data_IF_148352585459
#
_entry.id   IF_148352585459
#
_cell.length_a   1.000
_cell.length_b   1.000
_cell.length_c   1.000
_cell.angle_alpha   90.00
_cell.angle_beta   90.00
_cell.angle_gamma   90.00
#
_symmetry.space_group_name_H-M   'P 1'
#
loop_
_entity.id
_entity.type
_entity.pdbx_description
1 polymer ?
#
# COMPACT_ATOMS: atom_id res chain seq x y z
N UNK A 1 26.34 9.26 -31.85
CA UNK A 1 25.81 10.28 -30.76
C UNK A 1 24.29 10.02 -30.11
N UNK A 2 25.08 9.66 -28.65
CA UNK A 2 24.05 9.15 -27.30
C UNK A 2 23.24 10.81 -27.44
N UNK A 3 21.98 10.57 -27.37
CA UNK A 3 21.12 11.90 -27.19
C UNK A 3 21.25 11.50 -25.39
N UNK A 4 21.88 11.83 -24.44
CA UNK A 4 21.78 12.35 -23.26
C UNK A 4 20.29 12.64 -22.66
N UNK A 5 19.23 12.13 -23.00
CA UNK A 5 17.83 12.25 -22.43
C UNK A 5 18.46 12.35 -21.11
N UNK A 6 18.11 13.58 -20.50
CA UNK A 6 18.05 13.73 -18.82
C UNK A 6 16.79 13.24 -18.38
N UNK A 7 17.59 13.03 -16.70
CA UNK A 7 16.86 11.32 -16.27
C UNK A 7 14.99 11.92 -15.88
N UNK A 8 15.39 13.25 -15.08
CA UNK A 8 14.11 14.19 -15.06
C UNK A 8 13.81 15.02 -16.68
N UNK A 9 12.86 13.94 -17.12
CA UNK A 9 12.04 14.57 -18.60
C UNK A 9 10.75 14.80 -18.02
N UNK A 10 9.94 15.81 -18.93
CA UNK A 10 8.67 15.97 -18.81
C UNK A 10 7.59 15.14 -18.09
N UNK A 11 7.51 13.86 -18.75
CA UNK A 11 6.93 12.73 -18.40
C UNK A 11 7.30 12.19 -17.16
N UNK A 12 8.05 12.24 -17.12
CA UNK A 12 8.64 11.49 -15.75
C UNK A 12 8.42 12.59 -14.53
N UNK A 13 8.63 14.12 -14.77
CA UNK A 13 7.81 14.67 -13.84
C UNK A 13 6.81 14.64 -13.64
N UNK A 14 5.88 14.65 -14.81
CA UNK A 14 4.19 14.73 -14.35
C UNK A 14 3.76 13.00 -13.95
N UNK A 15 4.56 12.20 -13.87
CA UNK A 15 4.28 11.16 -13.67
C UNK A 15 4.14 11.23 -12.08
N UNK A 16 5.39 11.54 -11.91
CA UNK A 16 5.97 11.92 -10.10
C UNK A 16 4.44 12.68 -9.29
N UNK A 17 4.26 13.29 -10.45
CA UNK A 17 2.85 14.47 -9.76
C UNK A 17 1.75 13.58 -9.76
N UNK A 18 1.45 12.63 -10.70
CA UNK A 18 0.44 12.08 -10.91
C UNK A 18 0.79 10.63 -9.61
N UNK A 19 1.72 10.25 -9.36
CA UNK A 19 2.49 9.45 -8.08
C UNK A 19 1.72 10.30 -7.04
N UNK A 20 2.36 11.52 -6.95
CA UNK A 20 1.79 12.22 -5.42
C UNK A 20 0.17 12.17 -5.03
N UNK A 21 -0.62 12.76 -6.33
CA UNK A 21 -1.84 12.36 -6.47
C UNK A 21 -2.67 11.18 -5.74
N UNK A 22 -2.07 9.86 -6.68
CA UNK A 22 -2.19 8.83 -6.22
C UNK A 22 -2.38 8.45 -4.62
N UNK A 23 -0.92 8.30 -4.13
CA UNK A 23 -0.75 8.10 -2.42
C UNK A 23 -1.65 9.36 -1.85
N UNK A 24 -1.86 10.61 -2.47
CA UNK A 24 -2.98 11.48 -1.72
C UNK A 24 -3.98 10.85 -1.48
N UNK A 25 -4.75 10.58 -2.51
CA UNK A 25 -6.27 9.74 -2.40
C UNK A 25 -5.90 8.26 -1.44
N UNK A 26 -5.21 7.41 -1.36
CA UNK A 26 -4.81 6.40 -0.76
C UNK A 26 -4.99 6.70 0.39
N UNK A 27 -4.08 7.17 0.90
CA UNK A 27 -3.79 7.47 1.83
C UNK A 27 -5.31 8.26 2.76
N UNK A 28 -5.46 9.20 2.24
CA UNK A 28 -6.53 10.39 2.70
C UNK A 28 -8.10 9.27 2.73
N UNK A 29 -8.54 8.06 1.82
CA UNK A 29 -9.28 7.22 1.82
C UNK A 29 -9.11 6.23 2.92
N UNK A 30 -8.34 5.62 3.44
CA UNK A 30 -7.63 4.88 4.64
C UNK A 30 -7.66 5.25 6.09
N UNK A 31 -7.39 6.75 6.34
CA UNK A 31 -7.19 7.64 7.33
C UNK A 31 -9.07 8.40 7.14
N UNK A 32 -10.00 8.45 6.74
CA UNK A 32 -11.27 9.01 7.13
C UNK A 32 -12.27 7.49 6.55
N UNK A 33 -11.89 6.83 5.62
CA UNK A 33 -13.54 5.45 5.63
C UNK A 33 -13.37 4.76 6.56
N UNK A 34 -12.73 4.35 7.30
CA UNK A 34 -12.70 4.05 9.24
C UNK A 34 -13.74 4.63 10.20
N UNK A 35 -13.57 6.43 9.84
CA UNK A 35 -14.55 6.90 10.98
C UNK A 35 -15.26 7.32 9.94
N UNK A 36 -16.06 7.48 9.10
CA UNK A 36 -17.07 8.20 8.45
C UNK A 36 -17.74 6.52 8.20
N UNK A 37 -16.99 5.79 8.07
CA UNK A 37 -17.64 4.23 8.38
C UNK A 37 -18.29 3.93 9.64
N UNK A 38 -17.77 4.11 10.72
CA UNK A 38 -18.25 4.56 11.96
C UNK A 38 -19.26 5.16 12.54
N UNK A 39 -19.36 6.69 11.49
CA UNK A 39 -20.89 7.16 11.53
C UNK A 39 -22.10 6.58 11.22
N UNK A 40 -21.92 5.63 10.03
CA UNK A 40 -22.82 5.81 9.51
C UNK A 40 -22.83 3.92 9.61
N UNK A 41 -22.20 2.92 9.93
CA UNK A 41 -22.28 2.09 10.10
C UNK A 41 -23.51 1.30 11.05
N UNK A 42 -24.51 0.39 10.70
CA UNK A 42 -25.64 -0.04 11.38
C UNK A 42 -25.16 -0.46 12.79
N UNK A 43 -23.86 -1.09 13.06
CA UNK A 43 -23.09 -1.60 14.12
C UNK A 43 -21.57 -1.49 14.44
N UNK A 44 -21.16 -0.91 14.98
CA UNK A 44 -19.56 -0.29 15.06
C UNK A 44 -18.72 -1.40 14.35
N UNK A 45 -18.27 -2.67 14.98
CA UNK A 45 -17.77 -3.38 13.76
C UNK A 45 -17.59 -3.77 12.82
N UNK A 46 -18.21 -2.76 12.06
CA UNK A 46 -18.66 -2.62 10.34
C UNK A 46 -17.17 -1.44 10.00
N UNK A 47 -16.94 -0.73 11.19
CA UNK A 47 -16.77 0.60 10.96
C UNK A 47 -15.87 0.54 9.62
N UNK A 48 -14.81 -0.28 9.38
CA UNK A 48 -14.13 -0.48 8.29
C UNK A 48 -14.30 -1.13 7.02
N UNK A 49 -15.55 -1.49 7.13
CA UNK A 49 -15.77 -2.31 5.58
C UNK A 49 -15.76 -1.35 4.60
N UNK A 50 -16.04 -0.10 5.06
CA UNK A 50 -15.15 0.46 3.32
C UNK A 50 -13.85 0.76 3.44
N UNK A 51 -13.00 0.27 4.25
CA UNK A 51 -11.46 0.85 3.76
C UNK A 51 -11.63 -0.91 3.62
N UNK A 52 -11.97 -2.02 3.78
CA UNK A 52 -11.96 -3.27 3.11
C UNK A 52 -12.52 -3.49 2.00
N UNK A 53 -13.50 -2.59 1.45
CA UNK A 53 -14.49 -2.55 0.31
C UNK A 53 -13.13 -1.94 -0.78
N UNK A 54 -12.38 -1.07 -0.48
CA UNK A 54 -11.27 -0.70 -1.26
C UNK A 54 -10.11 -0.88 -1.78
N UNK A 55 -9.82 -1.99 -0.59
CA UNK A 55 -8.54 -3.27 -0.48
C UNK A 55 -9.10 -4.02 -1.47
N UNK A 56 -10.25 -4.63 -1.23
CA UNK A 56 -10.94 -5.92 -2.17
C UNK A 56 -11.44 -4.87 -3.65
N UNK A 57 -11.72 -4.52 -3.79
CA UNK A 57 -11.86 -3.49 -5.38
C UNK A 57 -11.03 -3.37 -5.82
N UNK A 58 -9.98 -2.88 -5.73
CA UNK A 58 -8.15 -2.62 -5.82
C UNK A 58 -7.65 -4.42 -6.23
N UNK A 59 -7.74 -5.52 -6.01
CA UNK A 59 -7.77 -6.48 -5.97
C UNK A 59 -8.12 -7.19 -7.28
N UNK A 60 -9.65 -7.68 -6.96
CA UNK A 60 -10.53 -7.29 -8.16
C UNK A 60 -10.22 -6.68 -9.21
N UNK A 61 -9.82 -5.23 -9.26
CA UNK A 61 -9.40 -4.37 -10.53
C UNK A 61 -8.42 -4.86 -11.18
N UNK A 62 -7.39 -5.71 -10.53
CA UNK A 62 -6.06 -5.72 -11.62
C UNK A 62 -6.17 -6.58 -12.73
N UNK A 63 -6.83 -7.66 -12.59
CA UNK A 63 -7.20 -8.06 -13.95
C UNK A 63 -8.04 -6.91 -14.51
N UNK A 64 -8.90 -6.27 -14.25
CA UNK A 64 -9.54 -5.09 -15.31
C UNK A 64 -8.74 -3.98 -15.95
N UNK A 65 -7.48 -3.62 -15.08
CA UNK A 65 -6.64 -2.87 -15.00
C UNK A 65 -5.59 -3.10 -16.64
N UNK A 66 -5.24 -4.43 -16.26
CA UNK A 66 -4.27 -4.83 -17.28
C UNK A 66 -4.83 -5.22 -18.39
N UNK A 67 -6.17 -5.58 -18.39
CA UNK A 67 -7.46 -5.63 -19.85
C UNK A 67 -7.33 -4.50 -20.13
N UNK A 68 -7.44 -3.44 -19.70
CA UNK A 68 -7.20 -1.87 -20.11
C UNK A 68 -6.03 -1.46 -20.55
N UNK A 69 -5.55 -1.80 -19.99
CA UNK A 69 -4.01 -1.19 -20.34
C UNK A 69 -3.49 -1.94 -21.90
N UNK A 70 -3.72 -3.13 -22.19
CA UNK A 70 -3.51 -4.24 -23.12
C UNK A 70 -4.24 -3.35 -23.83
N UNK A 71 -6.21 -2.73 -24.08
CA UNK A 71 -6.67 -2.64 -25.72
C UNK A 71 -6.45 -0.98 -25.55
N UNK A 72 -5.89 -0.21 -24.42
CA UNK A 72 -6.77 1.03 -24.72
C UNK A 72 -5.01 1.74 -24.86
N UNK A 73 -4.42 1.20 -23.93
CA UNK A 73 -2.62 1.64 -23.89
C UNK A 73 -2.35 2.16 -22.75
N UNK A 74 -1.60 2.38 -21.84
CA UNK A 74 -1.51 3.25 -20.47
C UNK A 74 -2.21 4.50 -20.18
N UNK A 75 -1.68 5.23 -21.14
CA UNK A 75 -2.50 6.85 -21.04
C UNK A 75 -4.09 6.67 -20.94
N UNK A 76 -4.69 5.85 -21.80
CA UNK A 76 -6.47 5.99 -21.64
C UNK A 76 -6.29 5.23 -20.32
N UNK A 77 -5.93 4.18 -20.00
CA UNK A 77 -6.27 3.34 -18.87
C UNK A 77 -5.58 3.76 -17.45
N UNK A 78 -4.60 5.02 -17.37
CA UNK A 78 -4.54 5.91 -16.52
C UNK A 78 -5.65 6.55 -16.04
N UNK A 79 -6.16 7.42 -17.26
CA UNK A 79 -7.24 8.08 -17.28
C UNK A 79 -8.62 7.77 -17.35
N UNK A 80 -8.62 6.87 -17.35
CA UNK A 80 -9.88 5.95 -16.71
C UNK A 80 -9.69 5.58 -15.11
N UNK A 81 -8.74 5.58 -14.54
CA UNK A 81 -8.37 5.06 -13.23
C UNK A 81 -8.42 6.81 -13.03
N UNK A 82 -8.04 7.59 -13.03
CA UNK A 82 -8.52 8.83 -12.24
C UNK A 82 -9.95 9.19 -12.72
N UNK A 83 -10.39 9.26 -13.80
CA UNK A 83 -12.46 9.29 -13.73
C UNK A 83 -12.66 8.57 -12.49
N UNK A 84 -12.61 7.24 -12.79
CA UNK A 84 -13.01 6.60 -11.26
C UNK A 84 -12.80 6.90 -9.79
N UNK A 85 -11.79 7.74 -9.43
CA UNK A 85 -11.37 7.90 -8.50
C UNK A 85 -11.96 9.29 -8.14
N UNK A 86 -12.44 10.40 -9.18
CA UNK A 86 -12.83 11.34 -9.29
C UNK A 86 -14.42 10.89 -8.76
N UNK A 87 -15.50 10.03 -9.68
CA UNK A 87 -16.49 9.61 -9.76
C UNK A 87 -16.91 9.01 -8.12
N UNK A 88 -15.88 8.06 -7.88
CA UNK A 88 -16.03 7.34 -6.19
C UNK A 88 -16.20 8.04 -5.31
N UNK A 89 -15.18 9.31 -5.40
CA UNK A 89 -15.03 10.16 -4.38
C UNK A 89 -16.22 10.78 -4.26
N UNK A 90 -16.83 11.40 -5.23
CA UNK A 90 -17.80 12.15 -5.22
C UNK A 90 -19.46 11.18 -4.98
N UNK A 91 -18.86 9.90 -5.22
CA UNK A 91 -20.00 8.70 -4.90
C UNK A 91 -19.50 8.32 -3.29
N UNK A 92 -18.76 8.43 -2.53
CA UNK A 92 -18.87 8.71 -1.27
C UNK A 92 -19.20 9.78 -0.81
N UNK A 93 -18.77 11.08 -1.12
CA UNK A 93 -19.06 12.50 -0.40
C UNK A 93 -20.78 12.26 -0.67
N UNK A 94 -21.89 11.85 -1.79
CA UNK A 94 -23.16 11.89 -1.49
C UNK A 94 -23.34 10.69 -0.54
N UNK A 95 -22.74 9.37 -0.39
CA UNK A 95 -22.61 8.80 1.01
C UNK A 95 -22.50 9.26 1.90
N UNK A 96 -21.80 9.64 2.56
CA UNK A 96 -21.78 10.81 3.69
C UNK A 96 -23.04 12.15 3.82
N UNK A 97 -23.56 12.25 3.03
CA UNK A 97 -24.64 13.41 3.12
C UNK A 97 -25.53 12.44 3.44
N UNK A 98 -26.14 11.48 2.45
CA UNK A 98 -27.27 11.07 2.26
C UNK A 98 -27.50 9.94 3.82
N UNK A 99 -26.17 9.59 5.19
CA UNK A 99 -26.15 8.85 5.71
C UNK A 99 -26.21 7.15 5.57
N UNK A 100 -25.85 7.10 4.05
CA UNK A 100 -26.14 5.63 3.24
C UNK A 100 -24.74 4.93 3.14
N UNK A 101 -24.54 4.11 4.64
CA UNK A 101 -23.43 3.04 4.75
C UNK A 101 -23.15 2.29 3.23
N UNK A 102 -24.01 1.41 3.38
CA UNK A 102 -23.60 0.41 1.69
C UNK A 102 -23.28 1.17 0.49
N UNK A 103 -23.76 2.17 0.52
CA UNK A 103 -23.06 3.31 -0.50
C UNK A 103 -21.89 3.40 -0.75
N UNK A 104 -21.56 4.05 1.03
CA UNK A 104 -19.54 4.33 1.13
C UNK A 104 -19.53 3.17 0.52
N UNK A 105 -19.73 2.23 1.15
CA UNK A 105 -18.49 0.59 0.75
C UNK A 105 -18.74 0.02 -0.57
N UNK A 106 -19.63 0.44 -1.38
CA UNK A 106 -19.83 0.35 -2.62
C UNK A 106 -18.52 1.76 -3.59
N UNK A 107 -18.70 2.94 -3.16
CA UNK A 107 -17.84 3.69 -3.52
C UNK A 107 -16.44 4.01 -3.35
N UNK A 108 -16.45 2.59 -2.15
CA UNK A 108 -14.43 2.46 -1.93
C UNK A 108 -14.30 1.58 -2.52
N UNK A 109 -15.34 0.52 -2.68
CA UNK A 109 -14.98 -0.36 -3.68
C UNK A 109 -14.94 -0.25 -5.31
N UNK A 110 -15.50 0.38 -5.82
CA UNK A 110 -15.21 1.15 -7.10
C UNK A 110 -13.97 1.93 -7.16
N UNK A 111 -13.67 2.68 -6.26
CA UNK A 111 -12.55 3.44 -6.19
C UNK A 111 -11.21 2.69 -5.77
N UNK A 112 -11.37 0.97 -5.24
CA UNK A 112 -10.05 0.10 -5.80
C UNK A 112 -9.69 0.00 -7.13
N UNK A 113 -10.44 0.61 -7.93
CA UNK A 113 -10.21 -0.04 -9.48
C UNK A 113 -9.00 1.45 -9.92
N UNK A 114 -8.74 2.38 -9.53
CA UNK A 114 -8.01 3.27 -9.02
C UNK A 114 -6.95 3.10 -7.98
N UNK A 115 -7.28 2.40 -7.57
CA UNK A 115 -5.76 1.57 -6.37
C UNK A 115 -5.20 0.83 -7.03
N UNK A 116 -5.58 -0.16 -8.04
CA UNK A 116 -5.13 -1.10 -9.06
C UNK A 116 -4.24 0.12 -10.24
N UNK A 117 -4.68 1.01 -10.51
CA UNK A 117 -3.74 1.72 -11.54
C UNK A 117 -2.78 2.15 -10.92
N UNK A 118 -2.98 3.33 -10.13
CA UNK A 118 -2.03 3.66 -9.66
C UNK A 118 -0.58 2.68 -8.83
N UNK A 119 -0.56 1.64 -8.39
CA UNK A 119 0.47 0.89 -8.35
C UNK A 119 0.73 0.78 -9.76
N UNK A 120 0.96 0.75 -11.23
CA UNK A 120 1.52 0.37 -12.08
C UNK A 120 2.03 1.98 -12.73
N UNK A 121 1.70 3.47 -11.80
CA UNK A 121 2.97 4.35 -12.24
C UNK A 121 4.25 3.80 -12.12
N UNK A 122 4.69 3.05 -11.24
CA UNK A 122 5.88 2.96 -11.21
C UNK A 122 6.63 2.01 -12.18
N UNK A 123 5.89 1.22 -12.24
CA UNK A 123 6.18 0.13 -13.82
C UNK A 123 6.04 1.54 -15.32
N UNK A 124 5.31 2.11 -15.21
CA UNK A 124 5.06 3.18 -16.32
C UNK A 124 6.50 3.97 -16.44
N UNK A 125 6.90 4.60 -15.38
CA UNK A 125 8.18 5.37 -15.04
C UNK A 125 9.67 4.72 -15.96
N UNK A 126 9.61 3.09 -15.69
CA UNK A 126 10.64 2.54 -16.29
C UNK A 126 10.56 2.45 -18.06
N UNK A 127 9.20 2.89 -18.42
CA UNK A 127 9.07 2.81 -20.19
C UNK A 127 9.20 4.68 -20.31
N UNK A 128 9.59 5.06 -19.44
CA UNK A 128 9.86 6.29 -20.08
C UNK A 128 11.73 6.94 -19.83
N UNK A 129 12.11 6.28 -19.53
CA UNK A 129 13.55 6.44 -19.45
C UNK A 129 14.08 5.19 -20.20
N UNK A 130 15.67 5.76 -20.65
CA UNK A 130 16.68 4.93 -21.00
C UNK A 130 16.74 3.76 -20.15
N UNK A 131 17.47 2.49 -20.82
CA UNK A 131 17.47 1.42 -19.68
C UNK A 131 18.31 1.48 -18.86
N UNK A 132 19.39 2.39 -18.54
CA UNK A 132 20.61 2.65 -17.77
C UNK A 132 19.96 3.46 -16.69
N UNK A 133 18.54 3.72 -16.74
CA UNK A 133 17.81 5.00 -15.68
C UNK A 133 17.02 4.42 -15.31
N UNK A 134 16.26 3.55 -15.36
CA UNK A 134 14.97 3.03 -14.97
C UNK A 134 15.28 2.67 -13.50
N UNK A 135 15.77 2.08 -13.00
CA UNK A 135 15.43 2.26 -11.44
C UNK A 135 15.17 3.69 -10.66
N UNK A 136 16.12 4.26 -11.35
CA UNK A 136 16.23 5.77 -11.11
C UNK A 136 14.94 6.56 -11.12
N UNK A 137 14.45 6.41 -12.17
CA UNK A 137 13.03 6.48 -12.29
C UNK A 137 11.79 5.92 -11.55
N UNK A 138 11.92 5.15 -11.51
CA UNK A 138 10.74 3.84 -10.40
C UNK A 138 11.43 4.71 -8.89
N UNK A 139 12.00 4.83 -8.46
CA UNK A 139 12.72 5.53 -7.55
C UNK A 139 12.19 7.17 -7.17
N UNK A 140 12.42 8.12 -8.37
CA UNK A 140 11.45 8.98 -8.09
C UNK A 140 9.95 9.30 -8.20
N UNK A 141 9.65 8.13 -8.98
CA UNK A 141 8.01 8.64 -9.03
C UNK A 141 7.67 7.67 -7.39
N UNK A 142 8.42 6.61 -6.91
CA UNK A 142 7.90 6.12 -5.84
C UNK A 142 7.71 7.49 -4.49
N UNK A 143 9.70 8.22 -4.65
CA UNK A 143 9.32 9.61 -4.02
C UNK A 143 8.52 10.45 -3.79
N UNK A 144 7.75 10.90 -4.94
CA UNK A 144 6.74 11.36 -5.32
C UNK A 144 5.40 11.37 -4.77
N UNK A 145 5.07 9.67 -4.22
CA UNK A 145 4.35 9.29 -3.07
C UNK A 145 4.44 9.62 -1.51
N UNK A 146 5.92 10.33 -1.63
CA UNK A 146 6.05 10.97 -0.06
C UNK A 146 5.24 12.36 -0.01
N UNK A 147 5.35 13.42 -1.49
CA UNK A 147 4.21 14.43 -1.12
C UNK A 147 2.75 13.76 -0.74
N UNK A 148 2.38 12.96 -1.15
CA UNK A 148 1.26 12.66 -1.04
C UNK A 148 0.22 12.06 0.64
N UNK A 149 1.62 12.01 0.93
CA UNK A 149 2.00 10.95 2.50
C UNK A 149 1.92 12.42 3.34
N UNK A 150 2.19 13.63 2.78
CA UNK A 150 2.20 14.46 3.76
C UNK A 150 0.73 15.48 3.15
N UNK A 151 0.61 15.41 1.91
CA UNK A 151 -0.61 16.18 1.58
C UNK A 151 -2.20 15.19 2.03
N UNK A 152 -1.66 14.01 1.70
CA UNK A 152 -3.17 13.46 2.19
C UNK A 152 -3.90 13.57 3.34
N UNK A 153 -3.23 13.70 4.37
CA UNK A 153 -3.71 13.27 5.76
C UNK A 153 -4.08 14.82 5.97
N UNK A 154 -2.71 15.91 5.97
CA UNK A 154 -3.68 17.13 5.78
C UNK A 154 -4.32 17.84 5.28
N UNK A 155 -4.54 17.47 3.89
CA UNK A 155 -5.76 17.39 3.36
C UNK A 155 -6.94 17.49 3.98
N UNK A 156 -7.09 16.14 4.44
CA UNK A 156 -8.29 15.59 5.11
C UNK A 156 -8.11 16.50 6.53
N UNK A 157 -7.49 16.64 7.43
CA UNK A 157 -7.71 17.60 8.39
C UNK A 157 -8.13 19.05 8.28
N UNK A 158 -7.67 19.42 7.27
CA UNK A 158 -8.10 21.13 6.98
C UNK A 158 -9.18 21.12 5.89
N UNK A 159 -9.84 20.12 5.62
CA UNK A 159 -11.43 20.15 5.49
C UNK A 159 -12.56 19.46 6.35
N UNK A 160 -11.96 18.96 6.86
CA UNK A 160 -13.11 17.86 7.96
C UNK A 160 -14.19 18.35 7.64
N UNK A 161 -14.18 19.85 8.60
CA UNK A 161 -15.23 20.49 8.97
C UNK A 161 -15.76 21.86 8.54
N UNK A 162 -15.28 21.51 6.92
CA UNK A 162 -15.57 22.78 6.52
C UNK A 162 -17.07 22.56 5.74
N UNK A 163 -17.75 21.70 5.73
CA UNK A 163 -19.45 21.63 5.79
C UNK A 163 -20.29 20.92 6.95
N UNK A 164 -21.62 20.82 7.38
CA UNK A 164 -22.11 20.20 7.92
C UNK A 164 -21.68 18.42 8.55
N UNK A 165 -21.75 17.87 7.22
CA UNK A 165 -21.01 16.47 6.75
C UNK A 165 -19.60 16.42 7.13
N UNK A 166 -19.19 15.73 8.11
CA UNK A 166 -17.81 15.74 8.59
C UNK A 166 -16.92 15.24 7.28
N UNK A 167 -16.06 15.27 6.92
CA UNK A 167 -15.28 14.81 5.65
C UNK A 167 -15.73 14.98 4.38
N UNK A 168 -17.16 16.05 4.31
CA UNK A 168 -17.56 15.92 2.99
C UNK A 168 -16.78 17.05 2.15
N UNK A 169 -15.58 17.57 2.31
CA UNK A 169 -14.71 18.63 2.01
C UNK A 169 -13.68 17.67 1.39
N UNK A 170 -13.50 16.77 2.34
CA UNK A 170 -12.26 15.73 1.82
C UNK A 170 -12.34 14.96 0.56
N UNK A 171 -13.58 14.42 0.82
CA UNK A 171 -14.28 14.08 -0.72
C UNK A 171 -14.40 14.63 -1.80
N UNK A 172 -14.31 15.80 -1.91
CA UNK A 172 -14.71 16.67 -2.49
C UNK A 172 -13.07 16.96 -3.24
N UNK A 173 -12.21 17.28 -2.30
CA UNK A 173 -10.69 17.70 -2.75
C UNK A 173 -10.18 16.68 -3.04
N UNK A 174 -10.67 15.38 -3.27
CA UNK A 174 -9.84 14.19 -3.48
C UNK A 174 -10.63 14.14 -5.19
N UNK A 175 -11.80 14.48 -4.95
CA UNK A 175 -12.40 14.58 -6.55
C UNK A 175 -11.81 15.82 -7.34
N UNK A 176 -12.03 16.46 -7.00
CA UNK A 176 -10.71 17.71 -7.32
C UNK A 176 -9.46 17.29 -7.88
N UNK A 177 -8.49 16.70 -6.98
CA UNK A 177 -7.16 15.88 -7.51
C UNK A 177 -7.13 15.33 -8.35
N UNK A 178 -8.71 13.75 -8.84
CA UNK A 178 -8.86 13.28 -9.42
C UNK A 178 -8.56 13.67 -11.02
N UNK A 179 -9.64 14.78 -11.22
CA UNK A 179 -9.76 15.90 -12.00
C UNK A 179 -8.40 16.83 -12.98
N UNK A 180 -7.67 17.26 -11.48
CA UNK A 180 -6.08 17.80 -11.98
C UNK A 180 -5.64 16.28 -12.54
N UNK A 181 -5.49 15.38 -11.99
CA UNK A 181 -4.57 14.21 -12.40
C UNK A 181 -5.03 13.39 -14.07
N UNK A 182 -6.38 13.65 -14.11
CA UNK A 182 -6.92 13.95 -15.76
C UNK A 182 -6.25 14.16 -16.55
N UNK A 183 -6.22 15.87 -15.82
CA UNK A 183 -5.27 17.05 -16.85
C UNK A 183 -4.02 16.98 -16.82
N UNK A 184 -3.36 16.49 -16.16
CA UNK A 184 -1.82 15.74 -16.00
C UNK A 184 -1.19 15.08 -16.78
N UNK A 185 -2.17 14.00 -17.09
CA UNK A 185 -1.80 12.45 -17.51
C UNK A 185 -2.12 12.90 -18.47
N UNK A 186 -3.32 14.03 -19.46
CA UNK A 186 -3.16 14.54 -21.10
C UNK A 186 -2.05 14.77 -21.32
N UNK A 187 -0.78 15.16 -20.46
CA UNK A 187 0.32 15.89 -21.48
C UNK A 187 1.50 14.98 -20.84
N UNK A 188 1.12 13.36 -20.63
CA UNK A 188 1.93 12.43 -20.39
C UNK A 188 2.06 11.68 -21.97
N UNK A 189 3.09 11.54 -22.43
CA UNK A 189 3.28 10.74 -24.14
C UNK A 189 3.98 9.50 -23.49
N UNK A 190 3.27 7.98 -23.35
CA UNK A 190 4.10 7.10 -23.41
C UNK A 190 4.09 6.66 -24.48
N UNK A 191 5.44 5.77 -24.91
CA UNK A 191 5.76 5.22 -25.88
C UNK A 191 5.02 4.11 -26.54
N UNK A 192 4.70 4.29 -28.02
CA UNK A 192 4.25 2.73 -28.24
C UNK A 192 4.73 1.70 -27.67
N UNK A 193 3.96 0.71 -27.13
CA UNK A 193 4.34 -0.33 -26.84
C UNK A 193 4.50 -1.54 -27.78
N UNK A 194 5.70 -1.79 -28.37
CA UNK A 194 5.81 -3.24 -29.46
C UNK A 194 5.15 -4.09 -28.39
N UNK A 195 4.42 -4.31 -28.89
CA UNK A 195 3.10 -5.64 -28.62
C UNK A 195 4.39 -7.27 -28.33
N UNK A 196 5.11 -7.01 -27.31
CA UNK A 196 6.19 -8.50 -27.14
C UNK A 196 4.77 -9.41 -26.70
N UNK A 197 4.92 -10.17 -27.92
CA UNK A 197 4.17 -12.22 -27.58
C UNK A 197 4.85 -11.75 -26.02
N UNK A 198 4.31 -12.24 -25.23
CA UNK A 198 4.06 -12.95 -23.98
C UNK A 198 4.57 -14.08 -24.58
N UNK A 199 5.61 -14.92 -24.90
CA UNK A 199 5.60 -16.41 -25.36
C UNK A 199 5.01 -17.16 -23.84
N UNK A 200 4.03 -17.90 -23.84
CA UNK A 200 3.46 -18.77 -22.99
C UNK A 200 4.99 -19.49 -22.30
N UNK A 201 5.71 -19.11 -21.44
CA UNK A 201 7.49 -20.05 -21.55
C UNK A 201 6.54 -21.43 -20.46
N UNK A 202 7.25 -21.88 -21.17
CA UNK A 202 7.53 -23.52 -20.36
C UNK A 202 8.02 -23.20 -19.13
N UNK A 203 7.95 -22.88 -18.26
CA UNK A 203 8.42 -22.53 -16.71
C UNK A 203 7.99 -23.44 -15.75
N UNK A 204 8.28 -23.66 -14.67
CA UNK A 204 8.59 -24.83 -13.79
C UNK A 204 6.71 -24.40 -13.27
N UNK A 205 6.08 -25.41 -12.66
CA UNK A 205 4.73 -25.03 -12.59
C UNK A 205 4.51 -24.79 -10.85
N UNK A 206 3.09 -23.27 -11.27
CA UNK A 206 3.39 -22.47 -9.97
C UNK A 206 3.15 -23.51 -8.31
N UNK A 207 3.01 -24.85 -8.45
CA UNK A 207 3.01 -25.48 -7.23
C UNK A 207 4.58 -26.16 -7.01
N UNK A 208 5.19 -26.01 -7.79
CA UNK A 208 6.93 -26.53 -7.67
C UNK A 208 7.19 -25.09 -6.95
N UNK A 209 7.26 -23.59 -7.58
CA UNK A 209 7.40 -22.84 -6.28
C UNK A 209 6.98 -22.56 -4.93
N UNK A 210 5.65 -23.18 -5.24
CA UNK A 210 5.15 -22.44 -3.90
C UNK A 210 5.51 -23.54 -2.96
N UNK A 211 6.39 -24.44 -3.44
CA UNK A 211 7.19 -25.63 -2.34
C UNK A 211 7.90 -25.29 -2.14
N UNK A 212 9.02 -23.94 -2.47
CA UNK A 212 10.18 -23.48 -2.09
C UNK A 212 10.20 -23.13 -1.10
N UNK A 213 11.00 -24.10 -0.02
CA UNK A 213 11.33 -22.82 1.32
C UNK A 213 11.74 -21.15 1.34
N UNK A 214 12.13 -20.83 0.85
CA UNK A 214 12.63 -19.47 0.42
C UNK A 214 11.67 -18.76 -0.11
N UNK A 215 10.78 -18.97 -0.96
CA UNK A 215 9.24 -18.71 -1.40
C UNK A 215 8.42 -19.05 -0.67
N UNK A 216 8.13 -19.78 0.67
CA UNK A 216 7.08 -19.87 1.33
C UNK A 216 7.52 -18.82 2.36
N UNK A 217 8.93 -18.75 2.87
CA UNK A 217 9.14 -17.54 3.75
C UNK A 217 8.94 -16.00 2.81
N UNK A 218 9.26 -16.14 1.71
CA UNK A 218 9.05 -14.99 1.02
C UNK A 218 7.34 -14.46 1.20
N UNK A 219 6.50 -15.58 1.18
CA UNK A 219 5.24 -15.11 1.23
C UNK A 219 4.17 -14.79 2.25
N UNK A 220 4.85 -15.25 3.40
CA UNK A 220 5.22 -14.96 4.94
C UNK A 220 5.71 -13.77 4.98
N UNK A 221 6.58 -13.33 4.98
CA UNK A 221 6.99 -12.00 5.25
C UNK A 221 6.17 -10.74 4.61
N UNK A 222 5.85 -11.21 3.24
CA UNK A 222 5.46 -9.91 2.64
C UNK A 222 3.54 -9.90 3.24
N UNK A 223 2.88 -11.49 3.04
CA UNK A 223 1.36 -11.41 3.29
C UNK A 223 1.34 -10.74 4.62
N UNK A 224 1.99 -11.30 5.99
CA UNK A 224 1.95 -11.27 7.30
C UNK A 224 2.33 -9.82 7.73
N UNK A 225 3.86 -9.61 7.16
CA UNK A 225 4.28 -8.02 6.97
C UNK A 225 3.16 -6.92 7.14
N UNK A 226 3.10 -7.08 5.38
CA UNK A 226 1.58 -6.19 5.06
C UNK A 226 0.14 -6.42 6.00
N UNK A 227 -0.08 -7.58 6.50
CA UNK A 227 -0.99 -7.71 7.06
C UNK A 227 -1.52 -6.77 8.53
N UNK A 228 -0.19 -7.45 9.13
CA UNK A 228 0.21 -6.55 10.57
C UNK A 228 -0.06 -5.05 10.21
N UNK A 229 0.98 -4.27 9.56
CA UNK A 229 0.98 -3.05 9.17
C UNK A 229 -0.51 -2.45 8.84
N UNK A 230 -1.04 -3.07 8.25
CA UNK A 230 -2.65 -2.62 7.47
C UNK A 230 -3.65 -2.72 8.58
N UNK A 231 -3.52 -3.51 9.49
CA UNK A 231 -4.72 -4.04 11.02
C UNK A 231 -3.94 -2.86 11.75
N UNK A 232 -2.86 -2.40 12.13
CA UNK A 232 -2.72 -1.26 13.02
C UNK A 232 -2.89 0.70 11.93
N UNK A 233 -2.57 0.20 10.76
CA UNK A 233 -2.63 1.32 10.30
C UNK A 233 -4.29 1.99 10.01
N UNK A 234 -5.00 1.02 9.65
CA UNK A 234 -6.68 1.55 9.50
C UNK A 234 -7.21 1.31 11.04
N UNK A 235 -6.57 0.89 11.50
CA UNK A 235 -7.40 0.53 13.12
C UNK A 235 -7.16 2.14 13.79
N UNK A 236 -5.80 2.84 13.57
CA UNK A 236 -5.05 4.05 14.41
C UNK A 236 -6.22 4.80 14.19
N UNK A 237 -7.02 5.45 13.23
CA UNK A 237 -7.74 6.52 12.85
C UNK A 237 -8.85 6.03 14.29
N UNK A 238 -9.45 5.56 14.29
CA UNK A 238 -10.53 4.72 14.67
C UNK A 238 -10.44 4.82 16.60
N UNK A 239 -8.95 3.97 16.73
CA UNK A 239 -8.32 4.12 18.16
C UNK A 239 -7.81 5.69 18.98
N UNK A 240 -7.13 6.48 17.98
CA UNK A 240 -7.27 7.41 18.36
C UNK A 240 -8.28 8.43 18.71
N UNK A 241 -9.66 8.55 18.23
CA UNK A 241 -10.93 9.19 18.26
C UNK A 241 -11.49 8.59 19.48
N UNK A 242 -11.76 7.21 19.54
CA UNK A 242 -12.43 6.91 20.83
C UNK A 242 -10.97 7.20 22.03
N UNK A 243 -9.86 7.21 21.73
CA UNK A 243 -9.48 7.80 23.44
C UNK A 243 -9.81 9.41 23.24
N UNK A 244 -9.95 9.88 22.00
CA UNK A 244 -10.37 11.09 22.71
C UNK A 244 -9.52 12.46 21.42
N UNK A 245 -8.57 11.87 21.10
CA UNK A 245 -7.40 12.68 20.40
C UNK A 245 -8.03 12.74 19.15
N UNK A 246 -8.06 14.60 18.91
CA UNK A 246 -8.20 15.44 17.63
C UNK A 246 -7.55 14.82 16.02
N UNK A 247 -8.56 14.71 15.45
CA UNK A 247 -8.24 13.88 13.71
C UNK A 247 -6.52 14.91 13.59
N UNK A 248 -6.03 16.06 13.83
CA UNK A 248 -4.88 16.65 13.63
C UNK A 248 -3.71 15.66 13.94
N UNK A 249 -4.15 15.36 15.02
CA UNK A 249 -3.71 14.51 15.70
C UNK A 249 -2.77 12.73 15.18
N UNK A 250 -4.20 12.35 14.45
CA UNK A 250 -4.63 11.35 13.47
C UNK A 250 -3.76 11.31 12.06
N UNK A 251 -3.89 12.68 11.27
CA UNK A 251 -3.38 13.08 10.68
C UNK A 251 -1.50 12.96 10.16
N UNK A 252 -1.62 13.61 11.76
CA UNK A 252 0.42 13.79 11.72
C UNK A 252 0.80 12.46 12.00
N UNK A 253 0.18 11.35 13.07
CA UNK A 253 -0.18 10.22 12.65
C UNK A 253 0.77 9.07 11.65
N UNK A 254 -1.03 9.24 10.74
CA UNK A 254 -0.53 9.15 9.45
C UNK A 254 0.36 9.52 8.79
N UNK A 255 0.66 10.57 8.62
CA UNK A 255 1.75 11.16 7.67
C UNK A 255 3.23 10.44 7.80
N UNK A 256 3.73 10.37 9.16
CA UNK A 256 5.22 9.98 9.96
C UNK A 256 4.86 8.25 9.16
N UNK A 257 4.01 7.66 9.34
CA UNK A 257 3.89 6.26 9.36
C UNK A 257 4.16 5.96 7.87
N UNK A 258 3.25 6.49 6.85
CA UNK A 258 3.65 6.89 5.54
C UNK A 258 4.90 7.32 4.99
N UNK A 259 5.77 8.16 5.77
CA UNK A 259 6.88 8.42 5.49
C UNK A 259 7.52 7.43 6.06
N UNK A 260 7.79 6.59 7.40
CA UNK A 260 8.58 5.35 7.42
C UNK A 260 8.35 4.13 6.86
N UNK A 261 7.13 3.73 5.87
CA UNK A 261 6.78 3.32 5.05
C UNK A 261 7.47 3.49 3.38
N UNK A 262 8.13 4.50 2.93
CA UNK A 262 8.33 4.58 2.17
C UNK A 262 9.89 5.78 1.75
N UNK A 263 10.10 6.34 2.91
CA UNK A 263 11.70 6.70 3.09
C UNK A 263 12.38 5.52 3.08
N UNK A 264 12.47 4.60 3.87
CA UNK A 264 13.61 3.29 4.02
C UNK A 264 13.93 2.66 2.47
N UNK A 265 12.81 3.01 1.70
CA UNK A 265 13.16 2.52 0.77
C UNK A 265 14.46 3.20 -0.37
N UNK A 266 14.82 4.09 -0.50
CA UNK A 266 15.70 4.72 -0.72
C UNK A 266 17.02 3.97 -0.31
N UNK A 267 17.45 3.60 0.68
CA UNK A 267 18.62 2.82 0.81
C UNK A 267 18.63 1.52 1.85
N UNK A 268 17.41 0.68 2.07
CA UNK A 268 17.10 -0.71 2.05
C UNK A 268 17.64 -1.31 1.09
N UNK A 269 17.22 -1.11 -0.44
CA UNK A 269 18.65 -2.05 -1.07
C UNK A 269 19.63 -2.54 -0.93
N UNK A 270 20.13 -1.38 -0.51
CA UNK A 270 22.12 -0.81 0.00
C UNK A 270 22.03 -1.70 1.37
N UNK A 271 21.13 -2.11 1.88
CA UNK A 271 21.04 -2.02 3.20
C UNK A 271 21.27 -3.84 3.01
N UNK A 272 20.00 -4.57 2.01
CA UNK A 272 20.37 -5.57 1.73
C UNK A 272 21.24 -6.41 1.17
N UNK A 273 22.28 -5.70 0.24
CA UNK A 273 23.10 -6.01 -0.40
C UNK A 273 24.44 -6.36 0.67
N UNK A 274 24.07 -5.09 1.53
CA UNK A 274 25.64 -5.03 2.77
C UNK A 274 25.60 -6.48 3.52
N UNK A 275 24.45 -6.37 4.22
CA UNK A 275 23.72 -7.26 4.73
C UNK A 275 23.01 -8.22 5.03
N UNK A 276 22.19 -9.01 3.85
CA UNK A 276 21.82 -9.88 3.84
C UNK A 276 20.31 -9.34 3.75
N UNK A 277 19.33 -10.15 3.00
CA UNK A 277 18.29 -10.35 2.97
C UNK A 277 17.09 -10.46 4.43
N UNK A 278 17.60 -11.48 4.78
CA UNK A 278 17.57 -12.33 5.93
C UNK A 278 17.82 -11.54 7.14
N UNK A 279 18.92 -10.90 7.66
CA UNK A 279 19.38 -9.86 8.42
C UNK A 279 18.03 -8.65 8.18
N UNK A 280 17.87 -7.88 7.37
CA UNK A 280 17.44 -6.59 7.29
C UNK A 280 15.60 -7.34 7.52
N UNK A 281 15.05 -8.30 7.19
CA UNK A 281 13.61 -8.79 7.28
C UNK A 281 13.67 -8.96 9.27
N UNK A 282 14.62 -9.31 9.81
CA UNK A 282 14.76 -9.72 10.74
C UNK A 282 14.66 -8.29 11.65
N UNK A 283 15.36 -7.43 11.12
CA UNK A 283 15.30 -5.96 11.57
C UNK A 283 13.69 -5.61 11.53
N UNK A 284 13.26 -5.88 10.53
CA UNK A 284 11.85 -5.85 10.02
C UNK A 284 11.14 -5.92 11.49
N UNK A 285 11.24 -7.08 11.59
CA UNK A 285 10.08 -7.77 12.62
C UNK A 285 10.48 -7.37 13.67
N UNK A 286 11.76 -7.24 14.45
CA UNK A 286 12.44 -6.53 15.77
C UNK A 286 11.19 -4.90 15.41
N UNK A 287 11.57 -4.43 14.69
CA UNK A 287 10.86 -2.68 14.79
C UNK A 287 9.34 -3.22 15.34
N UNK A 288 8.60 -4.51 14.71
CA UNK A 288 7.29 -5.11 14.45
C UNK A 288 7.20 -4.74 16.10
N UNK A 289 7.89 -5.98 16.86
CA UNK A 289 7.72 -6.35 18.07
C UNK A 289 7.85 -4.53 19.14
N UNK A 290 9.22 -3.43 18.97
CA UNK A 290 8.81 -2.78 19.20
C UNK A 290 7.91 -1.79 19.09
N UNK A 291 7.07 -1.69 18.33
CA UNK A 291 6.23 -1.05 17.47
C UNK A 291 4.73 -1.41 18.37
N UNK A 292 4.41 -2.67 18.71
CA UNK A 292 3.42 -3.00 19.39
C UNK A 292 3.68 -3.17 20.93
N UNK A 293 4.89 -2.91 21.25
CA UNK A 293 5.30 -3.32 23.11
C UNK A 293 4.91 -1.48 23.36
N UNK A 294 5.67 -0.56 22.47
CA UNK A 294 5.50 0.63 22.73
C UNK A 294 3.76 0.82 22.59
N UNK A 295 2.91 0.33 21.72
CA UNK A 295 1.41 0.59 21.61
C UNK A 295 0.56 0.17 22.58
N UNK A 296 1.24 -1.10 23.71
CA UNK A 296 0.89 -1.07 24.71
C UNK A 296 1.02 -0.65 26.16
N UNK A 297 2.12 0.43 25.89
CA UNK A 297 2.41 0.99 27.36
C UNK A 297 1.50 2.26 27.62
N UNK A 298 0.76 2.56 26.22
CA UNK A 298 -0.32 3.89 26.72
C UNK A 298 -0.99 4.11 25.31
N UNK A 299 -2.34 5.31 25.17
CA UNK A 299 -3.10 5.58 24.27
C UNK A 299 -2.92 6.97 24.19
N UNK A 300 -1.68 7.39 24.48
CA UNK A 300 -1.55 8.88 24.13
C UNK A 300 -0.76 9.06 22.36
N UNK A 301 -1.01 10.67 22.15
CA UNK A 301 -0.05 10.81 20.77
C UNK A 301 1.30 10.81 21.00
N UNK A 302 1.72 10.37 21.52
CA UNK A 302 3.43 9.73 21.89
C UNK A 302 3.29 8.71 21.11
N UNK A 303 2.97 7.40 21.93
CA UNK A 303 2.58 6.57 21.65
C UNK A 303 2.39 5.57 20.44
N UNK A 304 1.31 6.58 19.73
CA UNK A 304 0.74 6.25 18.74
C UNK A 304 1.42 6.74 17.83
N UNK A 305 2.42 7.88 17.30
CA UNK A 305 3.25 8.18 16.85
C UNK A 305 4.48 7.65 16.75
N UNK A 306 5.30 6.95 17.74
CA UNK A 306 6.44 6.70 17.57
C UNK A 306 6.37 4.85 17.39
N UNK A 307 5.20 4.08 17.43
CA UNK A 307 4.54 3.29 17.04
C UNK A 307 4.36 3.18 15.60
N UNK A 308 3.47 3.90 15.26
CA UNK A 308 2.95 3.87 13.98
C UNK A 308 4.10 4.20 13.11
N UNK A 309 5.31 4.61 12.92
CA UNK A 309 6.32 5.34 12.60
C UNK A 309 7.11 4.01 12.47
N UNK A 310 7.59 3.41 13.75
CA UNK A 310 8.38 1.75 13.64
C UNK A 310 7.57 1.04 12.85
N UNK A 311 6.04 1.07 12.76
CA UNK A 311 5.43 -0.19 12.14
C UNK A 311 5.87 0.38 10.14
N UNK A 312 5.57 1.76 9.87
CA UNK A 312 6.27 2.41 9.09
C UNK A 312 7.58 1.28 8.42
N UNK A 313 8.59 1.75 8.73
CA UNK A 313 9.85 1.38 8.47
C UNK A 313 9.78 -0.32 9.06
N UNK A 314 9.55 -0.69 9.87
CA UNK A 314 9.28 -2.39 9.74
C UNK A 314 8.75 -2.87 8.62
N UNK A 315 7.89 -2.47 7.99
CA UNK A 315 6.81 -3.00 6.82
C UNK A 315 8.13 -2.58 6.16
N UNK A 316 8.23 -1.46 5.71
CA UNK A 316 9.33 -1.53 4.40
C UNK A 316 10.88 -2.48 4.38
N UNK A 317 11.29 -2.56 5.56
CA UNK A 317 12.35 -3.84 5.36
C UNK A 317 11.65 -5.41 4.91
N UNK A 318 10.36 -5.49 5.98
CA UNK A 318 10.08 -6.80 5.74
C UNK A 318 9.46 -7.06 4.01
N UNK A 319 8.60 -5.91 3.69
CA UNK A 319 7.90 -6.17 2.58
C UNK A 319 9.27 -5.82 1.26
N UNK A 320 9.92 -4.90 1.33
CA UNK A 320 11.52 -4.78 0.25
C UNK A 320 12.30 -6.23 0.09
N UNK A 321 12.14 -6.57 1.81
CA UNK A 321 13.38 -7.35 1.91
C UNK A 321 12.30 -9.35 1.41
N UNK A 322 10.71 -9.04 1.81
CA UNK A 322 10.55 -10.46 1.23
C UNK A 322 10.31 -10.27 -0.46
N UNK A 323 10.21 -8.97 -1.05
CA UNK A 323 10.10 -9.36 -2.43
C UNK A 323 11.30 -9.67 -3.32
N UNK A 324 12.68 -9.14 -2.70
CA UNK A 324 13.63 -9.53 -2.81
C UNK A 324 14.20 -11.31 -2.60
N UNK A 325 13.48 -11.74 -1.89
CA UNK A 325 13.85 -12.78 -0.68
C UNK A 325 13.07 -13.79 -2.51
N UNK A 326 12.12 -13.40 -2.54
CA UNK A 326 11.18 -14.39 -3.62
C UNK A 326 11.55 -14.48 -5.02
N UNK A 327 12.85 -12.95 -5.52
CA UNK A 327 13.17 -12.95 -6.87
C UNK A 327 14.26 -14.16 -6.90
N UNK A 328 14.74 -15.15 -5.58
CA UNK A 328 15.97 -15.86 -5.80
C UNK A 328 15.08 -16.99 -5.71
N UNK A 329 14.33 -17.34 -5.70
CA UNK A 329 13.14 -18.70 -5.61
C UNK A 329 12.76 -19.03 -7.05
N UNK A 330 12.39 -17.88 -8.31
CA UNK A 330 11.88 -18.03 -9.85
C UNK A 330 12.42 -17.58 -10.58
N UNK A 331 12.57 -18.05 -12.32
CA UNK A 331 13.18 -18.04 -13.23
C UNK A 331 12.55 -16.43 -13.74
N UNK A 332 13.37 -15.70 -15.01
CA UNK A 332 12.63 -14.69 -15.22
C UNK A 332 11.65 -14.73 -16.09
N UNK A 333 11.14 -15.96 -16.53
CA UNK A 333 9.57 -16.09 -17.09
C UNK A 333 8.94 -17.02 -16.06
N UNK A 334 9.44 -17.19 -14.94
CA UNK A 334 8.40 -17.38 -14.37
C UNK A 334 7.54 -16.20 -13.35
N UNK A 335 8.47 -15.26 -13.45
CA UNK A 335 7.92 -13.68 -13.25
C UNK A 335 6.35 -13.55 -12.52
N UNK A 336 5.40 -13.81 -13.73
CA UNK A 336 4.08 -13.24 -13.64
C UNK A 336 3.24 -14.11 -12.71
N UNK A 337 3.59 -15.31 -13.02
CA UNK A 337 2.87 -16.26 -12.28
C UNK A 337 3.33 -16.55 -10.67
N UNK A 338 4.58 -15.40 -10.53
CA UNK A 338 5.29 -16.26 -8.70
C UNK A 338 4.59 -14.46 -8.19
N UNK A 339 4.85 -13.49 -9.31
CA UNK A 339 4.51 -12.47 -8.58
C UNK A 339 2.81 -12.62 -8.18
N UNK A 340 2.09 -12.84 -9.25
CA UNK A 340 0.90 -12.93 -9.31
C UNK A 340 0.34 -14.03 -7.84
N UNK A 341 0.96 -14.88 -7.19
CA UNK A 341 0.75 -15.69 -5.74
C UNK A 341 1.03 -14.93 -4.98
N UNK A 342 1.99 -14.16 -4.41
CA UNK A 342 2.74 -13.51 -4.17
C UNK A 342 1.10 -12.48 -3.21
N UNK A 343 0.96 -11.36 -4.58
CA UNK A 343 -0.05 -10.23 -4.52
C UNK A 343 -1.61 -11.16 -4.39
N UNK A 344 -1.94 -12.36 -4.35
CA UNK A 344 -3.13 -13.01 -3.76
C UNK A 344 -2.71 -12.99 -2.11
N UNK A 345 -1.57 -13.40 -1.81
CA UNK A 345 -1.95 -14.01 -0.08
C UNK A 345 -1.59 -12.29 0.61
N UNK A 346 -0.90 -11.55 -0.32
CA UNK A 346 -0.94 -10.43 0.40
C UNK A 346 -2.33 -9.38 0.65
N UNK A 347 -3.30 -9.41 -0.83
CA UNK A 347 -4.27 -8.88 -0.72
C UNK A 347 -5.17 -9.60 -0.42
N UNK A 348 -5.47 -10.93 0.27
CA UNK A 348 -6.04 -11.79 0.85
C UNK A 348 -5.88 -11.40 2.54
N UNK A 349 -4.60 -11.06 2.96
CA UNK A 349 -4.53 -11.19 4.27
C UNK A 349 -4.74 -9.42 4.05
N UNK A 350 -4.33 -8.52 3.35
CA UNK A 350 -4.98 -7.17 3.73
C UNK A 350 -6.37 -7.11 3.74
N UNK A 351 -7.53 -7.92 2.96
CA UNK A 351 -8.79 -7.56 3.19
C UNK A 351 -9.03 -8.37 4.56
N UNK A 352 -8.80 -9.66 4.83
CA UNK A 352 -8.70 -9.96 6.51
C UNK A 352 -8.90 -8.81 7.18
N UNK A 353 -7.49 -8.02 7.26
CA UNK A 353 -6.95 -7.52 8.47
C UNK A 353 -7.26 -5.96 8.72
N UNK A 354 -8.14 -5.22 7.22
CA UNK A 354 -8.69 -4.42 7.08
C UNK A 354 -10.15 -4.54 7.70
N UNK A 355 -10.66 -5.47 7.56
CA UNK A 355 -12.22 -6.22 8.17
C UNK A 355 -11.82 -6.00 9.79
N UNK A 356 -10.98 -7.20 10.28
CA UNK A 356 -10.32 -7.30 11.32
C UNK A 356 -9.92 -5.85 12.28
N UNK A 357 -9.43 -4.83 11.59
CA UNK A 357 -8.84 -3.61 12.04
C UNK A 357 -10.23 -3.21 13.20
N UNK A 358 -11.70 -2.80 12.49
CA UNK A 358 -12.57 -1.96 13.09
C UNK A 358 -13.39 -2.77 14.07
N UNK A 359 -13.06 -4.51 13.73
CA UNK A 359 -13.93 -5.23 14.22
C UNK A 359 -13.53 -5.52 15.94
N UNK A 360 -11.94 -5.51 15.88
CA UNK A 360 -11.38 -5.87 16.77
C UNK A 360 -11.35 -4.54 17.52
N UNK A 361 -10.91 -2.78 17.31
CA UNK A 361 -10.52 -1.98 18.02
C UNK A 361 -11.70 -1.31 18.49
N UNK A 362 -12.94 -1.51 18.12
CA UNK A 362 -14.66 -1.01 18.68
C UNK A 362 -14.87 -2.15 19.15
N UNK A 363 -14.79 -3.08 19.43
CA UNK A 363 -14.95 -4.13 20.15
C UNK A 363 -14.38 -4.93 21.66
N UNK A 364 -12.92 -4.65 21.12
CA UNK A 364 -12.62 -5.19 22.31
C UNK A 364 -11.22 -3.95 22.91
N UNK A 365 -10.89 -3.04 21.70
CA UNK A 365 -10.04 -1.77 21.88
C UNK A 365 -8.71 -1.60 21.44
N UNK A 366 -7.68 -0.97 21.74
CA UNK A 366 -6.42 -0.44 20.94
C UNK A 366 -5.18 -1.72 21.45
N UNK A 367 -5.51 -2.29 22.88
CA UNK A 367 -4.61 -3.34 23.80
C UNK A 367 -5.04 -4.56 22.75
N UNK A 368 -6.39 -5.16 22.82
CA UNK A 368 -6.68 -6.46 22.44
C UNK A 368 -5.85 -6.60 21.10
N UNK A 369 -6.15 -5.55 19.92
CA UNK A 369 -5.80 -5.70 18.68
C UNK A 369 -3.93 -5.65 18.35
N UNK A 370 -3.17 -5.28 19.71
CA UNK A 370 -1.60 -5.17 19.45
C UNK A 370 -1.53 -6.48 19.81
N UNK A 371 -1.84 -7.18 20.92
CA UNK A 371 -1.92 -8.31 21.72
C UNK A 371 -1.84 -9.78 20.51
N UNK A 372 -3.15 -9.55 19.62
CA UNK A 372 -3.51 -9.96 18.53
C UNK A 372 -2.34 -10.14 17.31
N UNK A 373 -1.71 -8.80 17.37
CA UNK A 373 -0.28 -8.70 16.11
C UNK A 373 0.51 -9.47 16.20
N UNK A 374 0.72 -9.98 18.03
CA UNK A 374 1.95 -10.36 17.80
C UNK A 374 2.18 -12.31 17.54
N UNK A 375 1.00 -12.35 17.17
CA UNK A 375 0.92 -13.96 16.44
C UNK A 375 1.53 -13.78 15.25
N UNK A 376 1.18 -12.96 14.05
CA UNK A 376 1.75 -12.97 12.85
C UNK A 376 3.54 -12.29 12.79
N UNK A 377 3.40 -11.41 13.86
CA UNK A 377 4.78 -11.05 14.07
C UNK A 377 5.48 -12.01 13.96
N UNK A 378 5.00 -12.58 15.15
CA UNK A 378 5.93 -14.02 15.96
C UNK A 378 6.42 -15.28 14.47
N UNK A 379 5.10 -15.64 13.69
CA UNK A 379 4.92 -16.42 13.02
C UNK A 379 6.07 -15.88 11.32
N UNK A 380 6.08 -14.61 11.60
CA UNK A 380 7.10 -14.22 10.54
C UNK A 380 8.72 -14.48 11.16
N UNK A 381 9.17 -13.89 12.12
CA UNK A 381 10.41 -13.93 12.92
C UNK A 381 10.56 -15.52 12.88
N UNK A 382 9.61 -16.65 13.78
CA UNK A 382 9.99 -18.24 13.13
C UNK A 382 10.50 -18.59 12.06
N UNK A 383 9.62 -18.14 10.84
CA UNK A 383 9.71 -18.56 9.34
C UNK A 383 11.30 -18.16 8.86
N UNK A 384 11.29 -16.48 8.99
CA UNK A 384 12.99 -15.92 8.98
C UNK A 384 14.16 -16.78 9.94
N UNK A 385 13.83 -17.20 10.80
CA UNK A 385 14.74 -18.31 11.72
C UNK A 385 14.83 -19.39 11.25
N UNK A 386 14.13 -20.36 10.79
CA UNK A 386 13.98 -21.15 10.63
C UNK A 386 14.76 -21.64 8.79
N UNK A 387 14.15 -20.38 8.07
CA UNK A 387 15.50 -20.48 6.56
C UNK A 387 16.51 -20.00 6.60
N UNK A 388 17.08 -19.01 8.06
CA UNK A 388 18.55 -18.98 8.55
C UNK A 388 19.23 -19.80 8.64
N UNK A 389 18.66 -21.19 9.73
CA UNK A 389 19.00 -21.83 9.88
C UNK A 389 19.28 -22.94 8.79
N UNK A 390 18.24 -23.45 8.20
CA UNK A 390 18.02 -24.41 7.04
C UNK A 390 18.81 -23.92 6.06
N UNK A 391 19.18 -22.44 5.74
CA UNK A 391 20.67 -22.33 4.86
C UNK A 391 21.82 -22.53 5.86
N UNK A 392 22.14 -22.29 6.62
CA UNK A 392 23.84 -22.76 7.74
C UNK A 392 24.03 -24.12 7.40
N UNK A 393 22.83 -25.28 7.72
CA UNK A 393 22.59 -26.44 7.58
C UNK A 393 23.22 -26.74 6.10
N UNK A 394 22.61 -26.23 4.85
CA UNK A 394 23.14 -26.68 4.04
C UNK A 394 24.62 -26.32 3.41
N UNK A 395 25.36 -25.32 4.19
CA UNK A 395 26.74 -25.07 3.90
C UNK A 395 27.64 -25.56 4.99
N UNK A 396 27.19 -26.46 6.08
CA UNK A 396 28.42 -26.83 6.34
C UNK A 396 28.92 -28.47 5.47
N UNK A 397 30.20 -28.17 5.57
CA UNK A 397 30.69 -29.39 5.04
C UNK A 397 30.77 -30.43 5.62
N UNK A 398 30.25 -31.52 4.85
CA UNK A 398 30.16 -32.64 5.10
C UNK A 398 31.41 -33.44 4.95
#
# INVERSE_FOLDING_TARGET
MTSKHPLLNRNLVLLIICQGLFLTNNVTFIAINGLVGLSLAPVSWMATLPVMGYVVGGAFSTSIVAKSQNYFGRKISFQLGLLVAMLSALLCAYAAVSKNFWLLVMGTFIAGYYSANGQLYRFAAAELTDLKQRDKAVSWVLAGGILGAVIGPNLASWTRDLFDTAFLGAYLTLSIAGFIGIFVMQFIHFPQELKTQHSLSDGRPLSVILRQPVFVVAIIGAALGYGVMNLLMAATPLAMQICGLPFSDTALVLEWHVIGMFAPGFFTGSLIQRFGTLKIMGVGVLLNFICIAIALTGTNLHQFFIALFLLGVGWNFLFTGATSLAMTAYQPNERDKAQAAINFFVFGTMAFTSFGSGALVTSHGWSILNWGSLIPVAITGLALYWLAQQRKNSQAPT
#
